data_IF_864818292199
#
_entry.id   IF_864818292199
#
_cell.length_a   1.000
_cell.length_b   1.000
_cell.length_c   1.000
_cell.angle_alpha   90.00
_cell.angle_beta   90.00
_cell.angle_gamma   90.00
#
_symmetry.space_group_name_H-M   'P 1'
#
loop_
_entity.id
_entity.type
_entity.pdbx_description
1 polymer ?
#
# COMPACT_ATOMS: atom_id res chain seq x y z
N UNK A 1 -60.55 -24.71 -14.49
CA UNK A 1 -61.98 -24.87 -12.95
C UNK A 1 -60.74 -25.14 -12.09
N UNK A 2 -59.89 -24.70 -11.60
CA UNK A 2 -60.21 -24.08 -10.48
C UNK A 2 -60.22 -24.75 -9.37
N UNK A 3 -59.69 -24.80 -7.91
CA UNK A 3 -59.85 -24.53 -7.14
C UNK A 3 -58.76 -24.88 -6.09
N UNK A 4 -58.34 -24.25 -5.01
CA UNK A 4 -58.38 -22.42 -4.76
C UNK A 4 -56.75 -22.11 -4.16
N UNK A 5 -55.73 -21.54 -4.44
CA UNK A 5 -55.68 -19.95 -4.20
C UNK A 5 -55.73 -19.89 -2.90
N UNK A 6 -55.83 -21.00 -1.84
CA UNK A 6 -55.76 -20.59 -0.25
C UNK A 6 -54.75 -21.14 0.12
N UNK A 7 -54.02 -22.00 -0.04
CA UNK A 7 -52.49 -21.84 0.34
C UNK A 7 -51.47 -20.89 -0.10
N UNK A 8 -51.71 -20.25 -1.12
CA UNK A 8 -51.39 -18.92 -1.70
C UNK A 8 -51.06 -17.42 -1.10
N UNK A 9 -50.99 -17.47 0.55
CA UNK A 9 -51.33 -16.72 1.33
C UNK A 9 -50.50 -16.73 2.35
N UNK A 10 -49.88 -17.78 2.77
CA UNK A 10 -49.26 -18.28 4.18
C UNK A 10 -47.30 -18.88 3.55
N UNK A 11 -47.62 -19.16 2.09
CA UNK A 11 -45.95 -20.29 2.19
C UNK A 11 -44.94 -19.31 1.01
N UNK A 12 -44.81 -18.35 0.59
CA UNK A 12 -44.71 -17.45 -0.44
C UNK A 12 -43.12 -16.82 0.35
N UNK A 13 -43.82 -16.20 1.42
CA UNK A 13 -42.62 -15.56 2.15
C UNK A 13 -41.48 -16.32 2.84
N UNK A 14 -41.52 -17.38 3.48
CA UNK A 14 -40.80 -18.32 3.47
C UNK A 14 -39.98 -18.97 2.12
N UNK A 15 -40.42 -18.93 1.31
CA UNK A 15 -39.49 -19.84 0.33
C UNK A 15 -39.36 -18.34 -0.49
N UNK A 16 -39.70 -17.31 -0.84
CA UNK A 16 -39.02 -15.93 -1.47
C UNK A 16 -37.67 -15.43 -0.15
N UNK A 17 -38.07 -15.22 1.03
CA UNK A 17 -37.10 -15.46 1.79
C UNK A 17 -35.74 -16.42 1.89
N UNK A 18 -36.01 -17.68 1.11
CA UNK A 18 -34.96 -18.95 1.40
C UNK A 18 -34.54 -17.96 -0.12
N UNK A 19 -35.06 -18.08 -1.14
CA UNK A 19 -35.10 -17.96 -2.44
C UNK A 19 -33.68 -16.66 -2.28
N UNK A 20 -33.88 -15.70 -1.69
CA UNK A 20 -33.03 -14.94 -1.81
C UNK A 20 -31.72 -14.79 -0.87
N UNK A 21 -32.09 -15.92 0.24
CA UNK A 21 -30.64 -16.21 1.14
C UNK A 21 -30.23 -16.84 -0.12
N UNK A 22 -30.21 -18.06 -1.13
CA UNK A 22 -29.53 -18.93 -1.90
C UNK A 22 -28.81 -18.21 -2.85
N UNK A 23 -29.74 -17.27 -3.21
CA UNK A 23 -28.90 -15.83 -4.64
C UNK A 23 -28.01 -14.98 -3.87
N UNK A 24 -28.31 -14.78 -2.66
CA UNK A 24 -27.43 -13.54 -1.71
C UNK A 24 -26.11 -14.70 -1.71
N UNK A 25 -26.40 -15.62 -0.71
CA UNK A 25 -25.24 -16.73 -0.07
C UNK A 25 -24.46 -17.06 -1.51
N UNK A 26 -25.24 -17.51 -2.63
CA UNK A 26 -24.38 -18.09 -3.95
C UNK A 26 -23.66 -16.40 -4.79
N UNK A 27 -23.82 -15.53 -4.70
CA UNK A 27 -23.16 -14.51 -5.25
C UNK A 27 -22.08 -14.47 -3.92
N UNK A 28 -22.15 -14.25 -3.03
CA UNK A 28 -21.17 -13.86 -1.68
C UNK A 28 -20.19 -14.91 -2.05
N UNK A 29 -20.63 -16.58 -2.01
CA UNK A 29 -19.76 -17.95 -2.33
C UNK A 29 -18.86 -17.11 -3.73
N UNK A 30 -19.63 -16.91 -4.77
CA UNK A 30 -18.99 -16.71 -6.01
C UNK A 30 -17.88 -15.87 -6.19
N UNK A 31 -17.91 -14.56 -5.62
CA UNK A 31 -17.16 -13.69 -5.15
C UNK A 31 -15.47 -13.70 -4.62
N UNK A 32 -16.24 -14.93 -3.76
CA UNK A 32 -14.92 -15.29 -2.89
C UNK A 32 -13.87 -16.64 -3.38
N UNK A 33 -15.05 -17.69 -4.17
CA UNK A 33 -14.24 -18.08 -5.11
C UNK A 33 -13.15 -17.32 -6.59
N UNK A 34 -13.75 -16.23 -6.31
CA UNK A 34 -13.11 -15.49 -7.73
C UNK A 34 -12.00 -14.98 -6.95
N UNK A 35 -11.92 -14.53 -6.13
CA UNK A 35 -10.77 -14.05 -5.34
C UNK A 35 -9.70 -15.47 -5.17
N UNK A 36 -10.67 -16.01 -4.64
CA UNK A 36 -9.00 -17.72 -4.58
C UNK A 36 -8.52 -17.95 -5.72
N UNK A 37 -9.25 -17.69 -7.16
CA UNK A 37 -8.52 -18.30 -7.86
C UNK A 37 -7.66 -17.21 -8.33
N UNK A 38 -8.12 -15.94 -8.60
CA UNK A 38 -7.45 -14.31 -8.58
C UNK A 38 -6.31 -14.93 -7.95
N UNK A 39 -5.93 -14.60 -6.39
CA UNK A 39 -4.58 -14.73 -5.70
C UNK A 39 -3.82 -16.06 -6.18
N UNK A 40 -4.62 -17.31 -6.25
CA UNK A 40 -3.68 -18.06 -7.01
C UNK A 40 -2.74 -18.43 -7.96
N UNK A 41 -3.50 -17.61 -9.13
CA UNK A 41 -2.61 -17.30 -10.07
C UNK A 41 -1.40 -16.58 -9.82
N UNK A 42 -2.21 -15.45 -9.14
CA UNK A 42 -1.18 -14.44 -9.19
C UNK A 42 0.45 -14.87 -7.76
N UNK A 43 -0.03 -15.85 -7.32
CA UNK A 43 0.83 -16.64 -6.55
C UNK A 43 2.21 -17.21 -7.89
N UNK A 44 1.15 -18.28 -8.52
CA UNK A 44 1.94 -19.12 -9.40
C UNK A 44 2.72 -18.17 -10.43
N UNK A 45 2.33 -16.95 -10.72
CA UNK A 45 3.01 -15.56 -11.93
C UNK A 45 4.68 -15.77 -10.68
N UNK A 46 4.14 -15.36 -9.87
CA UNK A 46 5.48 -14.85 -8.84
C UNK A 46 6.24 -15.73 -8.59
N UNK A 47 5.84 -17.25 -8.21
CA UNK A 47 6.60 -18.31 -8.32
C UNK A 47 7.08 -18.84 -9.42
N UNK A 48 6.93 -18.48 -10.59
CA UNK A 48 7.30 -18.74 -12.07
C UNK A 48 8.56 -17.29 -12.42
N UNK A 49 8.10 -16.03 -11.65
CA UNK A 49 9.30 -15.09 -12.01
C UNK A 49 10.45 -15.60 -11.15
N UNK A 50 10.01 -15.89 -9.93
CA UNK A 50 11.24 -16.04 -8.83
C UNK A 50 12.04 -17.08 -9.42
N UNK A 51 11.47 -18.41 -9.89
CA UNK A 51 12.23 -19.35 -10.62
C UNK A 51 13.25 -19.04 -12.24
N UNK A 52 12.93 -18.05 -12.28
CA UNK A 52 13.70 -17.20 -13.70
C UNK A 52 14.60 -16.65 -13.23
N UNK A 53 14.50 -16.00 -12.23
CA UNK A 53 15.55 -15.02 -11.34
C UNK A 53 16.77 -16.28 -10.80
N UNK A 54 16.01 -17.02 -9.95
CA UNK A 54 16.72 -18.07 -9.46
C UNK A 54 17.92 -18.79 -10.14
N UNK A 55 17.48 -18.90 -11.76
CA UNK A 55 17.78 -19.72 -12.48
C UNK A 55 18.86 -19.22 -13.53
N UNK A 56 19.01 -17.90 -13.57
CA UNK A 56 19.83 -16.84 -14.18
C UNK A 56 20.72 -16.44 -12.94
N UNK A 57 20.38 -16.16 -11.53
CA UNK A 57 21.66 -16.56 -10.87
C UNK A 57 22.85 -17.42 -11.12
N UNK A 58 22.06 -18.64 -11.05
CA UNK A 58 22.78 -19.83 -11.30
C UNK A 58 23.99 -19.85 -12.92
N UNK A 59 23.00 -19.29 -13.74
CA UNK A 59 23.69 -19.31 -15.04
C UNK A 59 25.18 -18.23 -14.77
N UNK A 60 24.85 -16.92 -14.01
CA UNK A 60 26.09 -16.41 -13.55
C UNK A 60 27.17 -16.92 -12.76
N UNK A 61 27.16 -17.42 -11.18
CA UNK A 61 27.40 -17.96 -10.48
C UNK A 61 26.63 -19.45 -9.75
N UNK A 62 27.13 -20.50 -10.61
CA UNK A 62 26.92 -21.94 -9.99
C UNK A 62 26.60 -21.97 -8.53
N UNK A 63 27.81 -21.92 -7.90
CA UNK A 63 27.63 -22.24 -6.26
C UNK A 63 27.30 -20.87 -5.51
N UNK A 64 26.24 -20.32 -5.89
CA UNK A 64 25.61 -19.07 -5.02
C UNK A 64 24.30 -19.78 -4.81
N UNK A 65 24.47 -19.64 -3.30
CA UNK A 65 23.51 -20.29 -2.27
C UNK A 65 22.15 -18.92 -2.27
N UNK A 66 21.34 -19.73 -3.13
CA UNK A 66 20.37 -18.72 -3.00
C UNK A 66 19.43 -18.56 -2.24
N UNK A 67 19.55 -20.01 -0.71
CA UNK A 67 18.79 -19.95 0.59
C UNK A 67 19.16 -19.01 1.16
N UNK A 68 20.12 -18.27 0.94
CA UNK A 68 20.65 -16.94 2.03
C UNK A 68 20.51 -15.88 1.69
N UNK A 69 19.24 -15.36 0.64
CA UNK A 69 18.05 -14.29 0.02
C UNK A 69 17.41 -14.40 1.22
N UNK A 70 17.20 -13.45 1.92
CA UNK A 70 15.86 -13.14 2.66
C UNK A 70 15.20 -12.53 2.32
N UNK A 71 13.62 -13.16 2.29
CA UNK A 71 12.52 -12.76 1.73
C UNK A 71 11.83 -11.26 2.35
N UNK A 72 11.83 -10.06 1.61
CA UNK A 72 11.53 -9.07 1.93
C UNK A 72 10.28 -8.80 1.59
N UNK A 73 9.34 -8.79 2.78
CA UNK A 73 8.28 -8.23 2.49
C UNK A 73 7.70 -6.93 1.91
N UNK A 74 7.66 -6.58 0.57
CA UNK A 74 7.27 -5.09 0.01
C UNK A 74 5.98 -4.57 0.67
N UNK A 75 6.35 -4.29 1.78
CA UNK A 75 5.33 -3.19 2.51
C UNK A 75 4.70 -2.19 1.32
N UNK A 76 3.92 -2.26 1.23
CA UNK A 76 3.02 -1.06 -0.16
C UNK A 76 3.22 0.01 1.04
N UNK A 77 3.89 0.63 1.06
CA UNK A 77 3.96 2.08 1.24
C UNK A 77 2.90 2.45 0.23
N UNK A 78 1.57 2.81 0.22
CA UNK A 78 0.54 2.97 -0.45
C UNK A 78 0.61 4.46 -1.11
N UNK A 79 1.24 4.83 -0.36
CA UNK A 79 1.53 6.76 -0.73
C UNK A 79 2.64 6.78 -1.51
N UNK A 80 3.52 5.73 -1.63
CA UNK A 80 4.85 6.26 -3.09
C UNK A 80 5.02 5.05 -3.30
N UNK A 81 5.83 5.48 -4.37
CA UNK A 81 6.69 3.87 -5.07
C UNK A 81 8.19 4.17 -4.97
N UNK A 82 8.61 3.14 -5.10
CA UNK A 82 10.19 2.86 -4.42
C UNK A 82 11.08 4.18 -4.95
N UNK A 83 11.97 4.70 -4.01
CA UNK A 83 12.44 6.00 -4.27
C UNK A 83 11.93 7.52 -4.64
N UNK A 84 10.15 7.11 -4.61
CA UNK A 84 9.52 8.47 -5.10
C UNK A 84 9.58 9.23 -3.35
N UNK A 85 9.33 9.10 -2.34
CA UNK A 85 9.15 9.47 -1.09
C UNK A 85 10.82 10.64 -1.24
N UNK A 86 11.86 10.14 -1.62
CA UNK A 86 12.64 10.30 -1.13
C UNK A 86 13.29 11.89 -2.30
N UNK A 87 12.86 11.57 -3.48
CA UNK A 87 12.52 12.88 -4.67
C UNK A 87 11.31 14.08 -4.36
N UNK A 88 10.23 14.05 -3.63
CA UNK A 88 9.53 14.46 -3.20
C UNK A 88 9.82 15.61 -1.74
N UNK A 89 10.52 14.99 -1.19
CA UNK A 89 10.90 15.88 -0.14
C UNK A 89 11.95 16.49 -0.54
N UNK A 90 13.57 16.29 -1.28
CA UNK A 90 13.76 16.78 -1.19
C UNK A 90 13.49 17.84 -2.60
N UNK A 91 12.35 17.92 -3.22
CA UNK A 91 11.98 18.90 -4.20
C UNK A 91 11.09 19.90 -3.18
N UNK A 92 10.28 19.52 -2.52
CA UNK A 92 9.81 20.32 -1.30
C UNK A 92 10.58 21.59 -1.00
N UNK A 93 12.00 20.55 -0.26
CA UNK A 93 12.99 21.34 0.75
C UNK A 93 13.73 22.53 -0.21
N UNK A 94 14.15 21.92 -2.08
CA UNK A 94 14.58 23.20 -2.91
C UNK A 94 14.17 24.32 -2.50
N UNK A 95 12.26 23.66 -3.35
CA UNK A 95 11.44 24.71 -3.42
C UNK A 95 11.36 25.98 -2.60
N UNK A 96 11.55 25.29 -0.71
CA UNK A 96 11.46 26.66 -0.11
C UNK A 96 13.02 26.60 0.75
N UNK A 97 13.50 27.93 0.58
CA UNK A 97 14.51 28.45 0.97
C UNK A 97 14.27 28.45 2.49
N UNK A 98 13.20 28.04 3.28
CA UNK A 98 13.76 28.37 4.56
C UNK A 98 13.49 26.54 5.31
N UNK A 99 14.07 26.41 6.18
CA UNK A 99 14.09 25.03 7.36
C UNK A 99 12.65 24.86 7.20
N UNK A 100 11.85 23.63 7.48
CA UNK A 100 10.65 23.21 7.45
C UNK A 100 10.95 22.02 8.30
N UNK A 101 9.73 21.78 9.24
CA UNK A 101 9.29 20.56 9.61
C UNK A 101 8.45 19.63 9.07
N UNK A 102 9.07 18.42 9.32
CA UNK A 102 8.23 17.54 9.18
C UNK A 102 7.02 17.50 9.09
N UNK A 103 5.86 17.90 9.65
CA UNK A 103 4.79 18.66 9.87
C UNK A 103 4.30 19.01 8.53
N UNK A 104 5.14 20.45 8.19
CA UNK A 104 4.58 20.95 7.06
C UNK A 104 5.11 20.47 5.97
N UNK A 105 6.09 19.73 5.17
CA UNK A 105 6.62 18.83 4.53
C UNK A 105 5.64 17.30 3.80
N UNK A 106 4.95 17.38 5.18
CA UNK A 106 4.04 16.18 5.01
C UNK A 106 2.54 16.98 4.75
N UNK A 107 2.29 17.99 4.49
CA UNK A 107 0.73 18.68 4.51
C UNK A 107 1.33 19.78 3.17
N UNK A 108 3.09 19.50 2.21
CA UNK A 108 2.60 20.23 1.51
C UNK A 108 2.41 18.86 0.36
N UNK A 109 3.54 17.84 0.64
CA UNK A 109 3.35 16.51 0.09
C UNK A 109 1.63 16.47 -0.72
N UNK A 110 1.37 15.81 0.69
CA UNK A 110 -0.68 15.96 0.67
C UNK A 110 -1.35 16.68 -0.43
N UNK A 111 -0.92 17.77 -0.05
CA UNK A 111 -1.52 18.69 -0.83
C UNK A 111 -1.09 18.95 -2.52
N UNK A 112 -0.22 18.79 -2.86
CA UNK A 112 0.45 18.33 -4.25
C UNK A 112 -0.05 17.60 -4.63
N UNK A 113 -0.39 16.28 -3.89
CA UNK A 113 -0.70 14.86 -4.54
C UNK A 113 -2.35 14.83 -3.98
N UNK A 114 -2.93 16.00 -3.76
CA UNK A 114 -4.61 15.66 -3.65
C UNK A 114 -4.92 14.49 -2.63
N UNK A 115 -3.57 14.25 -1.82
CA UNK A 115 -4.24 12.96 -1.15
C UNK A 115 -5.43 13.72 0.29
N UNK A 116 -6.49 12.94 0.29
CA UNK A 116 -7.41 13.22 1.42
C UNK A 116 -7.24 11.86 2.52
N UNK A 117 -6.90 12.02 3.45
CA UNK A 117 -6.68 11.52 4.54
C UNK A 117 -7.53 11.06 5.01
N UNK A 118 -8.59 9.96 4.98
CA UNK A 118 -10.05 9.28 5.66
C UNK A 118 -9.88 9.33 7.42
N UNK A 119 -8.68 8.38 7.90
CA UNK A 119 -8.54 8.09 8.57
C UNK A 119 -7.01 8.39 9.55
N UNK A 120 -7.16 8.95 10.83
CA UNK A 120 -5.84 9.59 11.25
C UNK A 120 -4.72 8.68 11.00
N UNK A 121 -4.95 7.39 11.02
CA UNK A 121 -3.94 6.31 11.36
C UNK A 121 -3.06 6.40 9.96
N UNK A 122 -4.19 6.65 8.73
CA UNK A 122 -3.41 6.55 7.41
C UNK A 122 -2.29 7.74 7.13
N UNK A 123 -3.06 9.26 7.89
CA UNK A 123 -2.21 10.47 8.51
C UNK A 123 -0.50 9.86 8.89
N UNK A 124 -1.18 9.35 9.83
CA UNK A 124 0.06 8.73 10.71
C UNK A 124 1.27 8.37 10.00
N UNK A 125 0.66 7.36 9.12
CA UNK A 125 1.42 5.70 8.56
C UNK A 125 2.02 7.13 7.28
N UNK A 126 1.56 7.58 6.46
CA UNK A 126 1.82 8.61 5.74
C UNK A 126 3.32 9.91 6.53
N UNK A 127 2.93 9.85 7.23
CA UNK A 127 4.11 10.83 8.56
C UNK A 127 5.42 10.20 8.66
N UNK A 128 4.66 8.80 9.02
CA UNK A 128 5.96 7.97 9.22
C UNK A 128 7.10 7.62 7.70
N UNK A 129 5.93 7.63 6.90
CA UNK A 129 6.57 7.26 5.58
C UNK A 129 7.76 8.23 4.89
N UNK A 130 7.26 9.43 4.62
CA UNK A 130 8.17 10.91 4.71
C UNK A 130 9.50 10.85 5.87
N UNK A 131 9.47 11.03 7.22
CA UNK A 131 10.14 10.68 8.13
C UNK A 131 11.22 9.60 7.83
N UNK A 132 10.61 8.58 7.58
CA UNK A 132 11.94 7.31 7.35
C UNK A 132 12.98 7.90 5.36
N UNK A 133 11.88 8.43 4.27
CA UNK A 133 12.57 8.92 3.30
C UNK A 133 13.40 10.29 4.16
N UNK A 134 13.15 10.81 4.98
CA UNK A 134 14.11 12.11 5.34
C UNK A 134 15.57 11.62 6.12
N UNK A 135 14.91 10.67 6.93
CA UNK A 135 16.67 9.79 7.68
C UNK A 135 17.15 9.22 6.41
N UNK A 136 16.67 8.69 5.69
CA UNK A 136 17.65 8.22 4.54
C UNK A 136 17.90 9.07 3.58
N UNK A 137 17.48 10.60 3.48
CA UNK A 137 18.34 11.46 2.93
C UNK A 137 19.63 11.93 3.47
N UNK A 138 19.21 11.94 4.91
CA UNK A 138 20.45 12.32 5.81
C UNK A 138 21.20 11.63 5.99
N UNK A 139 21.41 10.05 6.18
CA UNK A 139 22.60 8.87 5.82
C UNK A 139 23.00 8.99 5.07
N UNK A 140 22.48 9.79 3.78
CA UNK A 140 22.83 10.01 2.39
C UNK A 140 23.37 11.50 2.00
N UNK A 141 23.20 12.10 3.40
CA UNK A 141 24.30 13.34 3.39
C UNK A 141 23.61 14.72 2.59
N UNK A 142 21.98 14.34 2.09
CA UNK A 142 21.18 15.07 1.55
C UNK A 142 20.79 16.23 2.04
N UNK A 143 20.61 16.08 3.52
CA UNK A 143 19.91 17.13 4.63
C UNK A 143 20.28 17.07 5.31
N UNK A 144 19.96 17.90 6.55
CA UNK A 144 20.46 18.15 7.78
C UNK A 144 19.51 18.55 8.63
N UNK A 145 19.85 18.06 9.74
CA UNK A 145 18.71 18.48 10.95
C UNK A 145 19.03 20.04 11.74
N UNK A 146 18.34 21.20 10.84
CA UNK A 146 18.81 22.23 12.18
C UNK A 146 18.34 22.39 12.90
N UNK A 147 16.96 22.31 13.77
CA UNK A 147 16.99 22.34 15.29
C UNK A 147 15.27 21.35 15.16
N UNK A 148 15.03 21.13 16.68
CA UNK A 148 13.53 20.35 17.09
C UNK A 148 12.43 21.57 16.96
N UNK A 149 11.54 21.22 16.83
CA UNK A 149 9.98 22.63 16.94
C UNK A 149 9.23 21.76 17.49
N UNK A 150 9.27 21.55 19.15
CA UNK A 150 8.17 20.58 19.61
C UNK A 150 8.81 18.95 19.64
N UNK A 151 8.01 18.39 19.25
CA UNK A 151 7.56 17.44 19.04
C UNK A 151 8.09 17.06 17.36
N UNK A 152 8.69 18.29 16.85
CA UNK A 152 8.99 17.90 15.10
C UNK A 152 10.24 18.08 15.00
N UNK A 153 10.81 17.91 13.72
CA UNK A 153 11.98 17.84 13.55
C UNK A 153 12.23 18.97 12.19
N UNK A 154 13.26 19.58 12.45
CA UNK A 154 13.23 20.86 11.02
C UNK A 154 14.57 20.54 10.16
N UNK A 155 13.93 20.31 8.98
CA UNK A 155 14.63 19.92 8.28
C UNK A 155 15.50 20.94 7.23
N UNK A 156 16.73 21.13 6.36
CA UNK A 156 17.30 22.14 5.55
C UNK A 156 17.86 20.96 4.43
N UNK A 157 18.00 21.69 2.81
CA UNK A 157 19.00 20.80 2.43
C UNK A 157 20.33 21.03 2.70
N UNK A 158 21.29 19.94 2.75
CA UNK A 158 22.67 20.60 2.74
C UNK A 158 23.13 20.90 1.52
N UNK A 159 23.91 22.27 1.74
CA UNK A 159 24.52 23.00 0.95
C UNK A 159 26.07 22.43 0.61
N UNK A 160 26.17 21.66 -0.32
CA UNK A 160 27.03 21.13 -0.72
C UNK A 160 28.39 22.80 -1.31
N UNK A 161 28.96 22.84 -0.55
CA UNK A 161 30.56 23.78 -0.31
C UNK A 161 31.47 22.86 -1.19
#
# INVERSE_FOLDING_TARGET
MSNYFFSFLFSDFTNFNIVIFYVLFSVARSELRGDIIHYKQLIATLDKDLQTIDATIKIFDVDYDISSIKPVIKSRNRFFNNGEAKVLVLEVLKSNKLPLSTDKISEIIAVNRNLSFENKTDKSNFQKSILLALNTCLSNNLVEKVSKDGLSIIWKIKELN
#
